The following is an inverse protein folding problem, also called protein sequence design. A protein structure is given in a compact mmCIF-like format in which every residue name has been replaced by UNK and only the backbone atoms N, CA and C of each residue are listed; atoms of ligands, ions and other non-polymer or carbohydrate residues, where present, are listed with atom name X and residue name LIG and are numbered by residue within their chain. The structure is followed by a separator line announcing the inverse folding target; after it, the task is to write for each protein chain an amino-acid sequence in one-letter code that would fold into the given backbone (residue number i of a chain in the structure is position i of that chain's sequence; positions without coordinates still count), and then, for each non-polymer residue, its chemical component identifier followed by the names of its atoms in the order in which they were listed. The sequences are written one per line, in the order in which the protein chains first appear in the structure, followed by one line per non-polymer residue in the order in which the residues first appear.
data_IF_589583322650
#
_entry.id   IF_589583322650
#
_cell.length_a   1.000
_cell.length_b   1.000
_cell.length_c   1.000
_cell.angle_alpha   90.00
_cell.angle_beta   90.00
_cell.angle_gamma   90.00
#
_symmetry.space_group_name_H-M   'P 1'
#
loop_
_entity.id
_entity.type
_entity.pdbx_description
1 polymer ?
#
# COMPACT_ATOMS: atom_id res chain seq x y z
N UNK A 1 -8.28 8.39 5.49
CA UNK A 1 -8.04 7.07 5.70
C UNK A 1 -7.32 6.90 6.58
N UNK A 2 -7.42 7.22 8.14
CA UNK A 2 -5.89 6.90 9.47
C UNK A 2 -6.15 5.26 9.35
N UNK A 3 -5.94 4.13 8.62
CA UNK A 3 -5.85 3.18 9.40
C UNK A 3 -4.56 2.54 9.59
N UNK A 4 -4.16 1.93 10.61
CA UNK A 4 -2.86 1.18 10.96
C UNK A 4 -3.28 -0.14 10.68
N UNK A 5 -2.03 -0.69 10.55
CA UNK A 5 -2.11 -2.15 10.02
C UNK A 5 -0.41 -2.86 10.61
N UNK A 6 -0.67 -4.16 10.92
CA UNK A 6 0.85 -4.75 10.87
C UNK A 6 0.93 -5.64 9.84
N UNK A 7 1.92 -5.66 8.92
CA UNK A 7 2.19 -6.55 8.32
C UNK A 7 3.86 -7.31 8.30
N UNK A 8 4.16 -8.58 8.29
CA UNK A 8 5.18 -9.25 8.31
C UNK A 8 5.51 -9.05 9.87
N UNK A 9 4.85 -8.55 10.79
CA UNK A 9 5.20 -8.01 12.46
C UNK A 9 5.69 -6.64 12.19
N UNK A 10 5.69 -5.70 11.22
CA UNK A 10 6.17 -4.51 10.75
C UNK A 10 4.71 -3.66 11.07
N UNK A 11 4.54 -2.58 11.95
CA UNK A 11 3.72 -1.37 11.77
C UNK A 11 3.55 -0.08 10.69
N UNK A 12 2.69 -0.02 10.04
CA UNK A 12 1.95 0.62 9.27
C UNK A 12 1.14 1.36 8.99
N UNK A 13 1.27 2.44 8.34
CA UNK A 13 0.01 3.46 8.62
C UNK A 13 -0.48 3.77 6.62
N UNK A 14 -1.27 3.85 6.56
CA UNK A 14 -2.58 3.74 5.55
C UNK A 14 -2.20 5.11 5.10
N UNK A 15 -1.87 6.12 4.21
CA UNK A 15 -1.59 6.85 3.69
C UNK A 15 -2.40 7.67 2.67
N UNK A 16 -2.89 6.20 1.81
CA UNK A 16 -3.18 6.76 0.65
C UNK A 16 -3.77 5.76 -0.02
N UNK A 17 -4.71 5.52 -0.76
CA UNK A 17 -5.76 4.84 -1.60
C UNK A 17 -6.07 5.12 -2.92
N UNK A 18 -5.35 4.45 -4.04
CA UNK A 18 -5.96 4.72 -5.39
C UNK A 18 -6.52 3.38 -6.61
N UNK A 19 -7.16 3.83 -6.95
CA UNK A 19 -7.59 2.10 -7.93
C UNK A 19 -6.67 2.23 -9.15
N UNK A 20 -6.12 1.20 -9.11
CA UNK A 20 -5.35 0.35 -9.77
C UNK A 20 -5.63 0.50 -11.06
N UNK A 21 -6.37 0.74 -11.94
CA UNK A 21 -7.40 1.28 -12.95
C UNK A 21 -8.59 1.35 -13.50
N UNK A 22 -9.33 2.27 -13.99
CA UNK A 22 -10.76 2.22 -13.86
C UNK A 22 -11.33 1.78 -14.93
N UNK A 23 -10.30 1.38 -16.05
CA UNK A 23 -10.69 0.60 -17.63
C UNK A 23 -10.58 -0.69 -17.66
N UNK A 24 -9.62 -0.95 -16.75
CA UNK A 24 -8.94 -2.90 -16.86
C UNK A 24 -9.63 -3.55 -16.41
N UNK A 25 -10.94 -4.23 -17.12
CA UNK A 25 -12.03 -5.42 -15.86
C UNK A 25 -10.61 -6.15 -15.46
N UNK A 26 -9.55 -6.91 -16.25
CA UNK A 26 -8.21 -7.48 -14.69
C UNK A 26 -7.90 -6.75 -13.27
N UNK A 27 -8.31 -5.65 -13.24
CA UNK A 27 -8.08 -4.57 -12.29
C UNK A 27 -9.17 -3.77 -11.54
N UNK A 28 -10.57 -4.29 -12.05
CA UNK A 28 -12.15 -3.56 -11.10
C UNK A 28 -11.56 -4.41 -9.27
N UNK A 29 -11.77 -3.38 -9.17
CA UNK A 29 -12.24 -3.83 -7.29
C UNK A 29 -10.96 -3.67 -6.96
N UNK A 30 -9.56 -3.53 -7.72
CA UNK A 30 -8.46 -3.83 -6.73
C UNK A 30 -7.51 -2.44 -6.90
N UNK A 31 -6.71 -2.15 -5.72
CA UNK A 31 -6.31 -1.07 -5.57
C UNK A 31 -4.67 -1.30 -5.18
N UNK A 32 -3.81 0.26 -5.24
CA UNK A 32 -2.62 0.65 -4.72
C UNK A 32 -3.05 1.14 -3.52
N UNK A 33 -2.60 0.50 -2.76
CA UNK A 33 -2.49 1.26 -1.00
C UNK A 33 -1.15 2.05 -1.00
N UNK A 34 -0.81 2.83 -0.26
CA UNK A 34 0.36 3.92 0.33
C UNK A 34 0.37 3.55 1.46
N UNK A 35 1.50 3.06 2.05
CA UNK A 35 2.16 2.93 3.54
C UNK A 35 2.77 3.62 3.66
N UNK A 36 3.21 4.18 5.12
CA UNK A 36 4.07 4.54 5.49
C UNK A 36 4.66 3.64 7.13
N UNK A 37 5.88 2.98 6.65
CA UNK A 37 5.98 2.79 8.18
C UNK A 37 6.17 3.44 9.21
N UNK A 38 5.40 2.79 10.39
CA UNK A 38 5.63 3.60 11.25
C UNK A 38 7.20 3.62 12.32
N UNK A 39 8.16 2.97 12.01
CA UNK A 39 9.41 2.75 12.58
C UNK A 39 10.65 3.61 11.67
N UNK A 40 10.73 3.57 10.91
CA UNK A 40 11.84 4.57 9.98
C UNK A 40 10.63 5.44 8.67
N UNK A 41 9.58 5.90 8.57
CA UNK A 41 9.07 6.48 7.72
C UNK A 41 8.96 5.99 6.55
N UNK A 42 9.51 4.83 5.88
CA UNK A 42 9.59 5.00 4.82
C UNK A 42 8.53 4.73 3.99
N UNK A 43 8.31 5.03 2.93
CA UNK A 43 6.78 4.82 1.93
C UNK A 43 7.32 3.53 1.04
N UNK A 44 6.14 2.45 1.13
CA UNK A 44 5.74 1.36 0.43
C UNK A 44 4.46 1.46 -0.21
N UNK A 45 3.97 0.46 -1.13
CA UNK A 45 2.88 0.36 -1.62
C UNK A 45 2.59 -1.29 -1.48
N UNK A 46 1.31 -1.16 -1.64
CA UNK A 46 0.52 -2.89 -1.53
C UNK A 46 -0.75 -2.54 -2.13
N UNK A 47 -0.70 -4.13 -3.35
CA UNK A 47 -2.09 -4.16 -4.35
C UNK A 47 -2.93 -5.13 -3.86
N UNK A 48 -4.24 -4.97 -4.49
CA UNK A 48 -5.50 -5.60 -3.96
C UNK A 48 -6.86 -4.93 -3.87
N UNK A 49 -7.43 -5.74 -3.81
CA UNK A 49 -8.84 -5.44 -3.29
C UNK A 49 -9.38 -4.62 -1.83
N UNK A 50 -8.25 -5.10 -0.81
CA UNK A 50 -8.36 -4.71 0.33
C UNK A 50 -6.59 -4.70 1.24
N UNK A 51 -5.96 -3.90 1.93
CA UNK A 51 -5.24 -3.72 2.95
C UNK A 51 -5.19 -5.47 3.81
N UNK A 52 -3.86 -6.03 3.96
CA UNK A 52 -4.41 -7.20 4.99
C UNK A 52 -2.60 -7.50 5.70
N UNK A 53 -2.12 -8.10 6.79
CA UNK A 53 -1.08 -8.49 7.25
C UNK A 53 -0.70 -8.98 6.65
N UNK A 54 -0.97 -9.77 5.42
CA UNK A 54 -0.73 -10.36 4.45
C UNK A 54 -0.09 -10.29 2.76
N UNK A 55 -0.59 -9.15 3.32
CA UNK A 55 -0.07 -8.13 1.67
C UNK A 55 1.26 -8.07 1.32
N UNK A 56 1.60 -8.12 0.08
CA UNK A 56 3.01 -8.52 -0.39
C UNK A 56 3.11 -6.99 -0.16
N UNK A 57 4.53 -6.37 -0.19
CA UNK A 57 4.89 -5.21 -0.32
C UNK A 57 6.21 -4.81 -1.24
N UNK A 58 5.48 -3.53 -1.83
CA UNK A 58 7.01 -3.11 -2.25
C UNK A 58 7.69 -1.56 -1.81
N UNK A 59 8.79 -2.04 -1.73
CA UNK A 59 8.93 -0.36 -1.34
C UNK A 59 9.05 0.41 -2.41
N UNK A 60 8.79 1.66 -2.32
CA UNK A 60 8.63 3.05 -2.55
C UNK A 60 10.38 3.56 -2.63
N UNK A 61 11.22 3.21 -3.74
CA UNK A 61 12.53 4.03 -4.52
C UNK A 61 11.92 5.33 -4.25
N UNK A 62 12.88 6.49 -3.50
CA UNK A 62 12.94 7.69 -3.97
C UNK A 62 13.14 7.52 -5.54
N UNK A 63 12.73 7.90 -6.42
CA UNK A 63 12.97 8.52 -7.78
C UNK A 63 13.79 9.24 -7.58
N UNK A 64 15.33 9.91 -7.47
CA UNK A 64 15.93 11.23 -7.47
C UNK A 64 15.79 11.60 -9.09
N UNK A 65 14.82 12.53 -8.96
CA UNK A 65 14.62 13.33 -10.75
C UNK A 65 16.14 14.03 -10.42
#
# INVERSE_FOLDING_TARGET
MEQSIRIDGNPYRVVGRARLSPVSRACYGKYRFTLRRMTDGTLWSAFGTRISPVSELVRQDSLSE
#
